data_IF_020540626507
#
_entry.id   IF_020540626507
#
_cell.length_a   1.000
_cell.length_b   1.000
_cell.length_c   1.000
_cell.angle_alpha   90.00
_cell.angle_beta   90.00
_cell.angle_gamma   90.00
#
_symmetry.space_group_name_H-M   'P 1'
#
loop_
_entity.id
_entity.type
_entity.pdbx_description
1 polymer ?
#
# COMPACT_ATOMS: atom_id res chain seq x y z
N UNK A 1 52.10 8.29 -17.40
CA UNK A 1 51.97 7.74 -16.46
C UNK A 1 50.76 8.90 -15.40
N UNK A 2 51.01 10.11 -15.53
CA UNK A 2 50.02 11.18 -15.01
C UNK A 2 48.66 11.07 -15.88
N UNK A 3 48.57 10.86 -16.95
CA UNK A 3 47.57 10.86 -18.15
C UNK A 3 46.29 9.77 -18.02
N UNK A 4 47.15 8.19 -17.69
CA UNK A 4 46.70 7.39 -17.12
C UNK A 4 45.56 7.44 -16.10
N UNK A 5 46.27 7.71 -15.01
CA UNK A 5 45.83 8.36 -13.95
C UNK A 5 44.55 9.25 -13.65
N UNK A 6 44.76 10.04 -14.91
CA UNK A 6 43.61 11.43 -15.22
C UNK A 6 42.55 10.67 -15.71
N UNK A 7 42.99 9.49 -16.32
CA UNK A 7 41.65 9.02 -17.02
C UNK A 7 41.00 7.83 -16.19
N UNK A 8 41.58 7.40 -15.52
CA UNK A 8 40.91 6.56 -14.26
C UNK A 8 39.92 7.18 -13.13
N UNK A 9 40.65 8.30 -12.79
CA UNK A 9 39.60 9.38 -12.33
C UNK A 9 38.32 10.19 -12.62
N UNK A 10 38.26 10.22 -14.50
CA UNK A 10 37.48 10.69 -14.89
C UNK A 10 36.05 9.53 -14.97
N UNK A 11 36.94 8.04 -15.30
CA UNK A 11 35.65 6.68 -15.86
C UNK A 11 35.33 7.08 -14.63
N UNK A 12 36.38 6.42 -13.36
CA UNK A 12 35.84 6.44 -11.92
C UNK A 12 34.58 7.56 -11.79
N UNK A 13 34.89 8.52 -11.78
CA UNK A 13 33.39 9.32 -11.77
C UNK A 13 32.22 9.44 -12.80
N UNK A 14 32.35 9.33 -13.75
CA UNK A 14 31.77 8.59 -14.93
C UNK A 14 30.95 7.63 -14.33
N UNK A 15 31.67 6.69 -13.93
CA UNK A 15 30.77 5.48 -13.51
C UNK A 15 30.13 6.08 -11.87
N UNK A 16 30.25 6.47 -11.67
CA UNK A 16 29.57 6.91 -10.14
C UNK A 16 28.17 8.02 -10.85
N UNK A 17 28.35 8.86 -11.45
CA UNK A 17 27.30 9.47 -11.96
C UNK A 17 26.79 8.24 -13.32
N UNK A 18 26.68 7.41 -13.71
CA UNK A 18 26.06 6.39 -14.27
C UNK A 18 25.29 5.63 -13.07
N UNK A 19 26.14 5.44 -12.43
CA UNK A 19 25.23 4.49 -11.06
C UNK A 19 24.45 5.14 -10.40
N UNK A 20 24.40 6.32 -10.25
CA UNK A 20 23.55 7.72 -9.46
C UNK A 20 21.93 7.65 -10.78
N UNK A 21 22.46 7.83 -12.25
CA UNK A 21 21.95 7.75 -13.36
C UNK A 21 20.58 6.78 -13.73
N UNK A 22 21.63 5.44 -13.09
CA UNK A 22 20.88 3.95 -12.94
C UNK A 22 19.79 3.63 -11.61
N UNK A 23 20.09 4.30 -10.31
CA UNK A 23 19.66 4.31 -9.61
C UNK A 23 18.12 4.85 -9.46
N UNK A 24 17.97 5.68 -10.40
CA UNK A 24 16.31 6.59 -10.29
C UNK A 24 15.66 6.64 -10.95
N UNK A 25 14.85 5.32 -10.49
CA UNK A 25 13.29 4.44 -11.35
C UNK A 25 12.58 3.82 -10.49
N UNK A 26 12.83 4.48 -9.07
CA UNK A 26 11.91 3.78 -8.52
C UNK A 26 10.56 4.54 -8.87
N UNK A 27 9.97 3.54 -9.39
CA UNK A 27 8.41 4.46 -10.08
C UNK A 27 7.73 5.00 -8.76
N UNK A 28 6.74 5.93 -9.04
CA UNK A 28 5.86 6.39 -8.29
C UNK A 28 4.64 5.40 -8.31
N UNK A 29 4.09 4.82 -7.29
CA UNK A 29 2.56 4.22 -8.13
C UNK A 29 1.39 4.63 -6.93
N UNK A 30 0.36 4.70 -7.50
CA UNK A 30 -1.06 4.90 -7.11
C UNK A 30 -1.89 3.70 -6.38
N UNK A 31 -2.08 3.76 -5.25
CA UNK A 31 -3.24 2.72 -4.39
C UNK A 31 -4.37 3.23 -4.41
N UNK A 32 -5.60 3.04 -4.98
CA UNK A 32 -7.09 3.15 -5.10
C UNK A 32 -8.23 2.81 -4.13
N UNK A 33 -8.17 3.21 -2.88
CA UNK A 33 -9.00 2.87 -2.60
C UNK A 33 -10.81 3.67 -2.50
N UNK A 34 -12.14 2.38 -2.34
CA UNK A 34 -13.37 3.16 -2.44
C UNK A 34 -13.78 3.41 -1.26
N UNK A 35 -14.10 5.41 -0.78
CA UNK A 35 -14.93 5.35 0.58
C UNK A 35 -16.28 5.44 0.39
N UNK A 36 -16.96 4.32 1.19
CA UNK A 36 -18.77 4.38 0.70
C UNK A 36 -18.98 5.13 1.82
N UNK A 37 -18.69 6.57 1.82
CA UNK A 37 -19.50 7.63 2.67
C UNK A 37 -19.89 8.82 1.68
N UNK A 38 -21.34 9.29 1.28
CA UNK A 38 -21.31 10.67 0.71
C UNK A 38 -21.01 11.68 1.14
N UNK A 39 -20.45 12.52 0.38
CA UNK A 39 -19.46 14.25 0.44
C UNK A 39 -19.67 14.57 -0.91
N UNK A 40 -19.85 16.09 -0.77
CA UNK A 40 -19.09 17.07 -1.78
C UNK A 40 -17.65 16.87 -2.55
N UNK A 41 -16.96 17.08 -3.47
CA UNK A 41 -16.44 16.99 -3.51
C UNK A 41 -15.33 17.44 -2.72
N UNK A 42 -15.42 18.67 -2.70
CA UNK A 42 -14.44 19.21 -1.47
C UNK A 42 -13.95 18.74 -0.27
N UNK A 43 -15.55 18.12 0.25
CA UNK A 43 -15.21 17.47 1.42
C UNK A 43 -14.57 16.03 1.32
N UNK A 44 -14.84 15.45 -0.04
CA UNK A 44 -13.95 14.15 -0.33
C UNK A 44 -12.63 14.28 -0.37
N UNK A 45 -12.17 15.67 -1.30
CA UNK A 45 -10.59 15.78 -1.48
C UNK A 45 -10.09 16.16 -0.18
N UNK A 46 -10.67 16.90 1.30
CA UNK A 46 -10.44 16.90 2.70
C UNK A 46 -10.43 15.62 3.33
N UNK A 47 -11.28 14.73 3.01
CA UNK A 47 -11.28 13.43 3.89
C UNK A 47 -10.03 12.68 3.11
N UNK A 48 -9.77 12.74 2.14
CA UNK A 48 -8.30 11.72 1.47
C UNK A 48 -7.42 12.76 1.74
N UNK A 49 -6.99 13.63 1.88
CA UNK A 49 -5.82 14.73 2.18
C UNK A 49 -5.41 14.24 3.46
N UNK A 50 -6.61 13.91 4.64
CA UNK A 50 -6.69 13.77 5.97
C UNK A 50 -6.22 11.87 6.44
N UNK A 51 -6.42 11.35 5.13
CA UNK A 51 -6.44 10.05 6.03
C UNK A 51 -5.40 9.07 4.78
N UNK A 52 -5.65 9.83 3.77
CA UNK A 52 -4.46 9.25 2.41
C UNK A 52 -4.14 10.26 1.99
N UNK A 53 -3.51 10.08 0.89
CA UNK A 53 -2.49 11.16 0.10
C UNK A 53 -3.65 12.36 -0.58
N UNK A 54 -4.82 11.65 -1.75
CA UNK A 54 -5.81 12.60 -2.13
C UNK A 54 -6.78 11.78 -2.70
N UNK A 55 -7.77 12.64 -3.37
CA UNK A 55 -8.77 11.63 -4.81
C UNK A 55 -7.49 11.25 -5.39
N UNK A 56 -8.21 9.49 -5.69
CA UNK A 56 -7.72 9.31 -6.78
C UNK A 56 -7.52 10.17 -8.21
N UNK A 57 -6.45 9.87 -8.64
CA UNK A 57 -6.08 10.59 -10.28
C UNK A 57 -5.25 9.30 -11.15
N UNK A 58 -5.39 9.54 -12.53
CA UNK A 58 -4.85 8.45 -13.27
C UNK A 58 -4.14 9.21 -14.52
N UNK A 59 -3.07 9.78 -14.57
CA UNK A 59 -2.64 10.46 -15.74
C UNK A 59 -2.23 9.60 -17.08
N UNK A 60 -2.22 8.59 -17.13
CA UNK A 60 -1.95 7.11 -17.92
C UNK A 60 -2.76 6.15 -18.19
N UNK A 61 -2.26 5.70 -19.13
CA UNK A 61 -3.44 4.27 -19.66
C UNK A 61 -3.24 3.15 -18.92
N UNK A 62 -1.59 3.38 -17.99
CA UNK A 62 -1.46 2.22 -16.99
C UNK A 62 -1.88 2.09 -15.82
N UNK A 63 -1.67 3.77 -15.31
CA UNK A 63 -2.59 4.07 -14.14
C UNK A 63 -4.36 3.74 -13.91
N UNK A 64 -4.49 4.06 -15.63
CA UNK A 64 -5.79 4.11 -15.41
C UNK A 64 -6.54 2.76 -15.50
N UNK A 65 -6.14 1.77 -16.26
CA UNK A 65 -6.01 0.59 -15.69
C UNK A 65 -6.06 -0.31 -14.09
N UNK A 66 -5.17 0.43 -13.84
CA UNK A 66 -4.59 0.04 -12.41
C UNK A 66 -5.72 0.36 -11.71
N UNK A 67 -6.48 1.29 -11.56
CA UNK A 67 -7.44 1.97 -11.08
C UNK A 67 -8.48 1.51 -11.03
N UNK A 68 -9.08 1.08 -12.74
CA UNK A 68 -10.30 0.28 -13.04
C UNK A 68 -10.22 -1.10 -12.53
N UNK A 69 -9.01 -1.97 -11.97
CA UNK A 69 -8.72 -3.19 -11.52
C UNK A 69 -9.55 -2.95 -9.60
N UNK A 70 -8.84 -1.56 -9.34
CA UNK A 70 -9.36 -1.20 -7.56
C UNK A 70 -10.62 -0.97 -7.73
N UNK A 71 -11.95 -0.46 -8.89
CA UNK A 71 -12.93 0.08 -8.99
C UNK A 71 -13.60 -1.11 -9.34
N UNK A 72 -13.18 -2.63 -9.41
CA UNK A 72 -13.93 -3.29 -9.82
C UNK A 72 -15.32 -3.59 -8.85
N UNK A 73 -15.19 -3.30 -7.52
CA UNK A 73 -16.38 -3.94 -6.90
C UNK A 73 -17.31 -2.85 -6.35
N UNK A 74 -17.06 -1.48 -7.17
CA UNK A 74 -17.68 0.22 -6.47
C UNK A 74 -19.16 -0.80 -6.73
N UNK A 75 -20.31 -0.10 -5.70
CA UNK A 75 -21.33 -0.41 -5.59
C UNK A 75 -22.47 0.92 -6.12
N UNK A 76 -21.45 2.42 -6.31
CA UNK A 76 -22.29 3.12 -6.89
C UNK A 76 -21.19 4.49 -7.50
N UNK A 77 -21.90 5.13 -8.52
CA UNK A 77 -21.28 5.97 -8.93
C UNK A 77 -20.28 6.44 -7.82
N UNK A 78 -18.99 7.59 -7.83
CA UNK A 78 -18.14 7.79 -7.09
C UNK A 78 -17.27 9.06 -7.25
N UNK A 79 -16.64 9.79 -6.48
CA UNK A 79 -16.15 10.84 -7.43
C UNK A 79 -14.17 10.29 -7.05
N UNK A 80 -14.07 10.65 -8.28
CA UNK A 80 -12.23 11.02 -8.29
C UNK A 80 -11.80 12.36 -8.35
N UNK A 81 -10.18 12.26 -8.54
CA UNK A 81 -9.71 13.67 -8.27
C UNK A 81 -9.92 14.72 -9.63
N UNK A 82 -10.75 14.29 -10.68
CA UNK A 82 -10.93 15.59 -11.82
C UNK A 82 -11.52 16.56 -11.15
N UNK A 83 -11.40 18.03 -11.24
CA UNK A 83 -12.03 19.10 -11.02
C UNK A 83 -11.67 20.04 -12.30
N UNK A 84 -12.79 20.85 -12.56
CA UNK A 84 -12.83 22.22 -13.37
C UNK A 84 -12.46 23.44 -12.95
N UNK A 85 -11.75 23.55 -12.27
CA UNK A 85 -11.77 25.17 -11.13
C UNK A 85 -11.64 26.54 -12.64
N UNK A 86 -11.39 26.38 -13.58
CA UNK A 86 -11.72 27.01 -14.81
C UNK A 86 -12.09 26.73 -16.45
N UNK A 87 -11.16 26.97 -17.01
CA UNK A 87 -11.09 26.00 -18.92
C UNK A 87 -11.05 24.90 -18.47
N UNK A 88 -9.63 24.34 -17.80
CA UNK A 88 -9.18 23.34 -18.16
C UNK A 88 -9.40 22.25 -17.11
N UNK A 89 -9.39 20.89 -17.18
CA UNK A 89 -9.41 19.72 -16.38
C UNK A 89 -8.22 19.42 -15.46
N UNK A 90 -8.11 19.57 -14.33
CA UNK A 90 -6.86 18.95 -13.12
C UNK A 90 -7.53 17.91 -12.67
N UNK A 91 -6.30 17.19 -12.22
CA UNK A 91 -6.06 16.00 -10.92
C UNK A 91 -6.49 16.96 -9.86
N UNK A 92 -6.55 16.25 -9.29
CA UNK A 92 -6.50 17.35 -7.48
C UNK A 92 -4.96 17.09 -6.94
N UNK A 93 -4.28 16.20 -7.53
CA UNK A 93 -2.53 16.24 -7.22
C UNK A 93 -1.99 17.09 -8.01
N UNK A 94 -2.48 17.85 -8.57
CA UNK A 94 -2.30 19.18 -9.33
C UNK A 94 -1.83 19.09 -11.20
N UNK A 95 -1.61 17.88 -11.29
CA UNK A 95 -1.27 17.39 -12.60
C UNK A 95 -2.36 17.57 -13.73
N UNK A 96 -2.03 18.41 -14.87
CA UNK A 96 -3.06 18.26 -15.66
C UNK A 96 -4.15 17.55 -16.67
N UNK A 97 -4.83 17.44 -16.59
CA UNK A 97 -5.69 16.05 -17.01
C UNK A 97 -5.97 16.02 -18.96
N UNK A 98 -4.84 15.76 -19.26
CA UNK A 98 -4.38 15.43 -20.75
C UNK A 98 -5.55 14.33 -21.56
N UNK A 99 -5.86 13.39 -20.84
CA UNK A 99 -6.08 12.30 -20.77
C UNK A 99 -7.13 11.36 -20.01
N UNK A 100 -8.26 11.95 -20.33
CA UNK A 100 -9.82 11.57 -19.63
C UNK A 100 -9.87 10.30 -20.56
N UNK A 101 -10.67 9.59 -20.33
CA UNK A 101 -11.63 8.43 -20.76
C UNK A 101 -12.84 8.90 -20.35
N UNK A 102 -13.52 9.61 -21.43
CA UNK A 102 -15.06 10.06 -20.97
C UNK A 102 -15.85 9.05 -21.45
N UNK A 103 -16.93 9.13 -21.11
CA UNK A 103 -18.52 8.46 -21.75
C UNK A 103 -19.14 9.02 -22.53
N UNK A 104 -19.93 8.48 -23.36
CA UNK A 104 -20.65 8.89 -24.14
C UNK A 104 -21.54 9.93 -23.94
N UNK A 105 -21.08 10.96 -24.92
CA UNK A 105 -22.08 12.84 -24.71
C UNK A 105 -21.19 12.85 -23.37
N UNK A 106 -19.97 13.12 -22.43
CA UNK A 106 -19.12 13.70 -21.57
C UNK A 106 -18.41 13.95 -22.13
N UNK A 107 -18.26 15.34 -21.63
CA UNK A 107 -18.47 15.85 -20.74
C UNK A 107 -19.81 17.20 -21.07
N UNK A 108 -21.14 16.71 -20.25
CA UNK A 108 -21.73 17.90 -20.66
C UNK A 108 -21.87 19.00 -20.51
N UNK A 109 -21.48 19.19 -19.14
CA UNK A 109 -21.22 20.64 -18.80
C UNK A 109 -22.22 20.67 -17.44
N UNK A 110 -23.04 19.44 -16.83
CA UNK A 110 -23.67 19.27 -15.33
C UNK A 110 -22.82 19.94 -13.98
N UNK A 111 -21.68 19.94 -14.30
CA UNK A 111 -20.92 20.59 -13.60
C UNK A 111 -18.96 20.89 -14.05
N UNK A 112 -18.57 20.61 -12.62
CA UNK A 112 -17.00 21.24 -13.18
C UNK A 112 -16.34 20.17 -12.04
N UNK A 113 -16.72 18.91 -11.74
CA UNK A 113 -15.85 17.68 -10.80
C UNK A 113 -16.67 16.64 -11.32
N UNK A 114 -15.51 15.19 -11.75
CA UNK A 114 -15.36 14.03 -12.25
C UNK A 114 -15.56 12.96 -11.42
N UNK A 115 -16.50 12.26 -11.94
CA UNK A 115 -17.20 10.60 -11.24
C UNK A 115 -16.70 9.66 -12.03
N UNK A 116 -16.57 9.06 -11.56
CA UNK A 116 -16.36 7.52 -11.92
C UNK A 116 -17.88 6.80 -12.41
N UNK A 117 -18.12 6.59 -13.78
CA UNK A 117 -19.65 6.43 -13.50
C UNK A 117 -19.55 4.53 -13.69
N UNK A 118 -20.94 4.08 -12.84
CA UNK A 118 -20.46 2.40 -12.05
C UNK A 118 -20.97 1.41 -13.57
N UNK A 119 -21.55 2.00 -14.29
CA UNK A 119 -22.40 1.11 -15.61
C UNK A 119 -21.28 1.30 -16.29
N UNK A 120 -20.66 2.48 -16.80
CA UNK A 120 -20.04 2.24 -18.00
C UNK A 120 -18.39 1.90 -17.77
N UNK A 121 -17.90 2.35 -16.40
CA UNK A 121 -16.55 2.72 -16.18
C UNK A 121 -15.68 4.02 -16.86
N UNK A 122 -16.94 4.92 -17.38
CA UNK A 122 -15.84 5.85 -17.56
C UNK A 122 -16.27 7.25 -16.99
N UNK A 123 -15.76 8.64 -16.87
CA UNK A 123 -16.11 9.92 -16.42
C UNK A 123 -17.19 10.30 -16.74
N UNK A 124 -17.85 10.70 -15.95
CA UNK A 124 -19.00 11.90 -15.96
C UNK A 124 -18.41 13.23 -15.51
N UNK A 125 -18.64 14.37 -15.98
CA UNK A 125 -19.04 15.66 -15.22
C UNK A 125 -20.44 16.11 -14.23
N UNK A 126 -20.10 16.52 -12.85
CA UNK A 126 -21.12 16.59 -11.76
C UNK A 126 -21.16 17.75 -11.42
N UNK A 127 -22.32 18.59 -10.78
CA UNK A 127 -22.56 19.46 -10.01
C UNK A 127 -21.80 18.47 -8.52
N UNK A 128 -20.42 19.77 -8.43
CA UNK A 128 -19.56 19.31 -7.11
C UNK A 128 -20.23 19.51 -5.87
N UNK A 129 -21.44 20.02 -5.81
CA UNK A 129 -22.53 20.36 -4.75
C UNK A 129 -23.15 18.47 -4.69
N UNK A 130 -22.63 17.79 -5.56
CA UNK A 130 -23.19 16.55 -5.34
C UNK A 130 -22.64 15.64 -4.14
N UNK A 131 -23.64 14.84 -3.15
CA UNK A 131 -23.07 13.83 -2.48
C UNK A 131 -22.96 12.83 -2.88
N UNK A 132 -21.37 12.34 -3.28
CA UNK A 132 -21.05 11.09 -3.69
C UNK A 132 -20.38 10.37 -3.14
N UNK A 133 -20.39 8.93 -2.48
CA UNK A 133 -19.01 7.92 -2.37
C UNK A 133 -17.84 8.51 -3.14
N UNK A 134 -16.65 8.65 -2.75
CA UNK A 134 -15.51 8.59 -3.33
C UNK A 134 -13.88 7.81 -3.55
N UNK A 135 -13.04 7.86 -4.63
CA UNK A 135 -11.76 6.71 -4.26
C UNK A 135 -10.61 8.43 -4.04
N UNK A 136 -10.37 7.34 -2.69
CA UNK A 136 -8.89 8.14 -2.42
C UNK A 136 -7.86 7.43 -3.17
N UNK A 137 -6.47 8.08 -3.23
CA UNK A 137 -5.29 7.38 -3.18
C UNK A 137 -4.18 7.61 -2.37
N UNK A 138 -3.33 6.61 -2.09
CA UNK A 138 -1.78 6.93 -1.53
C UNK A 138 -1.21 6.92 -2.85
N UNK A 139 0.60 7.49 -2.43
CA UNK A 139 1.34 7.44 -3.34
C UNK A 139 2.53 6.64 -2.73
N UNK A 140 2.79 5.16 -3.46
CA UNK A 140 3.89 4.15 -3.14
C UNK A 140 4.72 4.51 -3.49
N UNK A 141 5.97 4.19 -2.97
CA UNK A 141 7.42 4.48 -3.71
C UNK A 141 7.92 2.98 -2.97
N UNK A 142 8.66 2.21 -4.04
CA UNK A 142 9.30 1.29 -3.45
C UNK A 142 10.75 1.53 -3.87
N UNK A 143 11.58 1.23 -2.94
CA UNK A 143 13.22 1.07 -2.34
C UNK A 143 13.48 -0.11 -2.27
N UNK A 144 14.69 -0.44 -3.18
CA UNK A 144 15.54 -1.68 -2.90
C UNK A 144 16.54 -1.56 -1.99
N UNK A 145 16.94 -2.04 -0.95
CA UNK A 145 18.18 -2.47 -0.20
C UNK A 145 18.93 -3.10 -0.86
N UNK A 146 19.90 -2.78 -1.26
CA UNK A 146 21.14 -3.80 -1.47
C UNK A 146 21.21 -4.84 -0.44
N UNK A 147 21.49 -3.83 0.96
CA UNK A 147 22.54 -4.63 2.10
C UNK A 147 21.49 -5.75 2.32
N UNK A 148 22.25 -6.73 2.87
CA UNK A 148 21.48 -7.77 3.58
C UNK A 148 21.22 -8.08 4.75
N UNK A 149 20.37 -8.51 5.45
CA UNK A 149 19.42 -8.61 6.83
C UNK A 149 18.90 -9.58 6.98
N UNK A 150 18.88 -10.31 8.46
CA UNK A 150 17.84 -10.86 8.80
C UNK A 150 16.34 -10.17 8.92
N UNK A 151 14.93 -11.21 8.76
CA UNK A 151 13.91 -10.45 8.42
C UNK A 151 13.21 -9.15 9.58
N UNK A 152 13.83 -9.46 10.67
CA UNK A 152 13.11 -8.55 11.76
C UNK A 152 14.15 -7.00 11.58
N UNK A 153 15.41 -7.39 11.13
CA UNK A 153 16.20 -5.83 11.22
C UNK A 153 15.95 -5.11 9.45
N UNK A 154 15.71 -6.07 8.49
CA UNK A 154 15.76 -5.47 7.86
C UNK A 154 13.97 -4.54 7.89
N UNK A 155 13.14 -5.29 8.80
CA UNK A 155 11.72 -4.11 8.97
C UNK A 155 12.16 -3.24 9.44
N UNK A 156 13.22 -2.75 10.44
CA UNK A 156 13.46 -1.80 11.67
C UNK A 156 14.32 -0.89 10.46
N UNK A 157 15.12 -1.49 9.58
CA UNK A 157 15.70 -0.30 8.86
C UNK A 157 14.68 0.25 8.35
N UNK A 158 13.66 -0.93 7.78
CA UNK A 158 13.04 0.38 6.56
C UNK A 158 11.86 1.36 7.17
N UNK A 159 11.94 0.91 8.31
CA UNK A 159 10.77 2.16 9.79
C UNK A 159 11.60 3.11 9.88
N UNK A 160 13.32 3.04 9.75
CA UNK A 160 13.85 4.28 10.03
C UNK A 160 14.51 4.45 9.28
N UNK A 161 14.22 4.42 8.23
CA UNK A 161 14.91 4.90 6.50
C UNK A 161 13.88 5.50 5.53
N UNK A 162 13.08 4.38 5.46
CA UNK A 162 11.92 4.77 4.43
C UNK A 162 10.53 4.75 4.80
N UNK A 163 10.10 3.47 5.37
CA UNK A 163 8.15 3.39 5.75
C UNK A 163 8.41 1.79 6.30
N UNK A 164 7.91 1.16 5.73
CA UNK A 164 8.07 -0.47 6.17
C UNK A 164 8.48 -1.15 5.02
N UNK A 165 8.53 -2.69 5.28
CA UNK A 165 8.63 -3.40 4.22
C UNK A 165 7.46 -3.74 3.42
N UNK A 166 7.70 -3.71 2.23
CA UNK A 166 6.81 -3.60 1.13
C UNK A 166 5.42 -5.03 1.02
N UNK A 167 4.53 -4.35 0.78
CA UNK A 167 3.70 -4.88 0.53
C UNK A 167 3.15 -5.29 -0.98
N UNK A 168 2.77 -6.64 -0.66
CA UNK A 168 2.56 -6.92 -2.25
C UNK A 168 1.18 -7.81 -2.62
N UNK A 169 -0.05 -7.12 -1.76
CA UNK A 169 -0.90 -7.53 -2.10
C UNK A 169 -1.91 -7.45 -2.73
N UNK A 170 -1.37 -7.12 -4.19
CA UNK A 170 -2.09 -7.60 -5.33
C UNK A 170 -1.12 -7.88 -6.75
N UNK A 171 -1.63 -8.29 -7.92
CA UNK A 171 -0.55 -8.54 -9.07
C UNK A 171 -0.20 -7.26 -9.67
N UNK A 172 -0.93 -6.76 -9.30
CA UNK A 172 -0.13 -4.63 -10.04
C UNK A 172 1.11 -4.61 -9.00
N UNK A 173 0.89 -4.41 -7.70
CA UNK A 173 2.05 -4.45 -6.91
C UNK A 173 3.20 -5.07 -7.16
N UNK A 174 2.68 -6.40 -7.18
CA UNK A 174 3.48 -7.56 -7.35
C UNK A 174 4.93 -7.18 -9.17
N UNK A 175 3.76 -6.90 -9.93
CA UNK A 175 4.58 -6.61 -10.83
C UNK A 175 5.09 -5.47 -11.22
N UNK A 176 5.36 -4.42 -10.44
CA UNK A 176 5.88 -3.04 -9.92
C UNK A 176 6.93 -3.52 -8.91
N UNK A 177 7.01 -4.06 -8.07
CA UNK A 177 8.07 -4.68 -7.07
C UNK A 177 9.05 -4.90 -7.66
N UNK A 178 8.76 -6.21 -8.86
CA UNK A 178 9.47 -7.06 -9.34
C UNK A 178 10.93 -6.58 -10.31
N UNK A 179 9.90 -5.26 -10.80
CA UNK A 179 10.85 -4.26 -11.29
C UNK A 179 12.38 -4.30 -10.87
N UNK A 180 11.96 -3.69 -9.48
CA UNK A 180 13.09 -3.44 -8.81
C UNK A 180 14.15 -4.06 -7.83
N UNK A 181 13.04 -5.61 -7.77
CA UNK A 181 13.57 -7.01 -7.47
C UNK A 181 14.75 -7.58 -8.45
N UNK A 182 14.72 -6.77 -9.28
CA UNK A 182 15.74 -7.76 -10.48
C UNK A 182 17.07 -7.52 -10.10
N UNK A 183 16.94 -6.32 -9.88
CA UNK A 183 18.15 -5.71 -9.71
C UNK A 183 18.82 -5.64 -8.30
N UNK A 184 18.55 -6.96 -7.40
CA UNK A 184 18.81 -7.17 -6.37
C UNK A 184 20.16 -8.04 -5.81
N UNK A 185 21.23 -7.91 -4.79
CA UNK A 185 22.23 -8.76 -4.92
C UNK A 185 21.82 -10.07 -4.34
N UNK A 186 20.94 -10.53 -3.91
CA UNK A 186 20.59 -11.63 -3.09
C UNK A 186 19.48 -12.68 -3.94
N UNK A 187 19.47 -13.67 -4.16
CA UNK A 187 18.55 -14.49 -4.71
C UNK A 187 17.37 -14.25 -4.81
N UNK A 188 16.92 -14.04 -3.22
CA UNK A 188 15.48 -13.37 -2.74
C UNK A 188 15.52 -12.22 -2.18
N UNK A 189 14.36 -12.02 -1.92
CA UNK A 189 14.68 -10.45 -1.04
C UNK A 189 13.04 -10.21 -0.43
N UNK A 190 13.55 -9.79 0.58
CA UNK A 190 13.06 -10.25 1.49
C UNK A 190 11.41 -8.58 1.15
N UNK A 191 10.51 -9.25 1.69
CA UNK A 191 9.06 -8.25 1.66
C UNK A 191 8.42 -8.50 3.44
N UNK A 192 7.15 -8.04 3.18
CA UNK A 192 6.16 -7.23 4.91
C UNK A 192 5.36 -8.65 4.97
N UNK A 193 5.53 -9.60 4.49
CA UNK A 193 4.77 -11.26 4.49
C UNK A 193 5.45 -11.77 5.93
N UNK A 194 4.62 -11.87 7.13
CA UNK A 194 4.74 -12.83 8.22
C UNK A 194 4.04 -13.60 8.41
N UNK A 195 4.47 -14.92 8.99
CA UNK A 195 3.39 -16.11 9.85
C UNK A 195 3.71 -15.97 11.52
N UNK A 196 2.58 -15.67 12.17
CA UNK A 196 2.86 -15.25 13.69
C UNK A 196 0.96 -15.50 13.78
N UNK A 197 0.91 -16.11 15.01
CA UNK A 197 -0.39 -16.51 15.86
C UNK A 197 -1.45 -17.21 14.78
N UNK A 198 -0.07 -18.33 14.10
CA UNK A 198 -1.51 -18.96 13.01
C UNK A 198 -1.76 -18.43 11.85
N UNK A 199 -1.42 -17.28 11.48
CA UNK A 199 -1.77 -16.50 10.30
C UNK A 199 -1.03 -15.74 9.61
N UNK A 200 -0.77 -15.67 8.46
CA UNK A 200 0.19 -14.57 7.42
C UNK A 200 -0.95 -13.38 7.59
N UNK A 201 0.22 -12.51 7.97
CA UNK A 201 -0.11 -10.90 7.67
C UNK A 201 1.31 -9.99 7.02
N UNK A 202 0.72 -8.82 6.15
CA UNK A 202 1.61 -7.61 5.86
C UNK A 202 1.63 -6.92 7.06
N UNK A 203 3.08 -6.92 7.01
CA UNK A 203 3.30 -5.91 8.03
C UNK A 203 2.77 -4.50 8.53
N UNK A 204 2.72 -4.07 7.31
CA UNK A 204 1.99 -2.65 6.70
C UNK A 204 0.45 -2.67 6.95
N UNK A 205 0.34 -3.95 6.83
CA UNK A 205 -1.14 -4.11 6.79
C UNK A 205 -1.51 -4.13 5.55
N UNK A 206 -2.87 -4.84 5.40
CA UNK A 206 -3.48 -5.16 3.68
C UNK A 206 -4.47 -6.26 3.72
N UNK A 207 -5.22 -6.70 3.33
CA UNK A 207 -6.29 -7.40 2.95
C UNK A 207 -5.62 -8.52 2.51
N UNK A 208 -5.43 -9.92 2.73
CA UNK A 208 -5.03 -10.68 2.95
C UNK A 208 -5.21 -11.67 1.59
N UNK A 209 -6.42 -10.95 0.63
CA UNK A 209 -6.83 -11.41 -0.97
C UNK A 209 -6.26 -12.06 -1.79
N UNK A 210 -4.48 -11.74 -1.66
CA UNK A 210 -3.82 -11.84 -2.63
C UNK A 210 -3.05 -13.36 -2.20
N UNK A 211 -2.93 -13.87 -0.97
CA UNK A 211 -2.28 -14.96 -0.55
C UNK A 211 -2.59 -16.07 -0.99
N UNK A 212 -3.59 -16.27 -0.91
CA UNK A 212 -4.45 -17.53 -1.42
C UNK A 212 -3.90 -18.39 -2.69
N UNK A 213 -3.54 -17.69 -4.01
CA UNK A 213 -3.13 -17.77 -5.47
C UNK A 213 -1.73 -17.27 -5.79
N UNK A 214 -0.59 -16.72 -5.15
CA UNK A 214 0.27 -16.41 -5.30
C UNK A 214 1.24 -17.39 -4.54
N UNK A 215 1.64 -18.29 -3.96
CA UNK A 215 2.46 -18.59 -3.23
C UNK A 215 2.69 -20.06 -3.40
N UNK A 216 3.12 -20.68 -4.35
CA UNK A 216 3.61 -21.92 -4.92
C UNK A 216 3.83 -23.10 -3.64
N UNK A 217 3.04 -24.05 -3.17
CA UNK A 217 3.35 -24.84 -2.02
C UNK A 217 3.02 -24.23 -0.87
N UNK A 218 2.22 -22.67 -0.32
CA UNK A 218 2.26 -22.27 0.66
C UNK A 218 0.42 -23.63 1.52
N UNK A 219 1.30 -24.49 1.94
CA UNK A 219 0.15 -24.79 3.01
C UNK A 219 -0.19 -23.74 4.11
N UNK A 220 -1.35 -23.75 4.16
CA UNK A 220 -1.96 -23.22 5.16
C UNK A 220 -1.03 -22.51 6.42
N UNK A 221 -0.15 -23.88 6.70
CA UNK A 221 0.65 -23.58 8.00
C UNK A 221 2.03 -23.89 7.47
N UNK A 222 2.91 -22.80 7.52
CA UNK A 222 4.34 -23.05 6.86
C UNK A 222 4.82 -24.32 7.89
N UNK A 223 6.21 -25.12 6.93
CA UNK A 223 7.36 -26.01 7.78
C UNK A 223 8.06 -24.73 8.67
N UNK A 224 8.30 -25.26 10.10
CA UNK A 224 8.24 -24.63 11.46
C UNK A 224 9.55 -23.22 11.41
N UNK A 225 10.16 -23.24 10.34
CA UNK A 225 10.86 -22.44 10.38
C UNK A 225 10.72 -20.92 8.90
N UNK A 226 10.14 -21.50 7.94
CA UNK A 226 9.40 -20.75 6.82
C UNK A 226 8.07 -19.40 7.34
N UNK A 227 8.63 -18.41 7.94
CA UNK A 227 7.65 -17.88 8.38
C UNK A 227 8.09 -16.54 8.08
N UNK A 228 8.56 -16.28 6.66
CA UNK A 228 8.39 -14.64 6.32
C UNK A 228 8.54 -14.81 4.68
N UNK A 229 8.11 -14.08 3.94
CA UNK A 229 8.00 -14.03 2.44
C UNK A 229 9.27 -13.12 2.45
N UNK A 230 9.76 -13.76 1.39
CA UNK A 230 10.63 -13.22 -0.36
C UNK A 230 10.27 -13.33 -1.62
N UNK A 231 10.09 -11.99 -2.42
CA UNK A 231 10.36 -12.73 -3.81
C UNK A 231 11.42 -13.19 -4.42
N UNK A 232 11.64 -14.13 -4.98
CA UNK A 232 12.44 -14.89 -5.77
C UNK A 232 12.54 -14.19 -6.75
N UNK A 233 13.96 -13.20 -7.20
CA UNK A 233 14.58 -12.40 -8.44
C UNK A 233 14.15 -13.03 -9.99
N UNK A 234 14.43 -14.47 -9.71
CA UNK A 234 14.95 -15.71 -11.08
C UNK A 234 13.30 -15.94 -11.44
N UNK A 235 12.62 -16.66 -10.85
CA UNK A 235 11.26 -17.13 -11.07
C UNK A 235 10.17 -16.05 -10.57
N UNK A 236 10.42 -14.87 -9.97
CA UNK A 236 9.35 -13.91 -9.75
C UNK A 236 8.52 -13.99 -8.89
N UNK A 237 8.41 -15.09 -8.29
CA UNK A 237 7.53 -15.38 -7.19
C UNK A 237 7.99 -15.56 -5.88
N UNK A 238 6.64 -15.32 -5.16
CA UNK A 238 6.46 -15.25 -4.00
C UNK A 238 7.15 -16.66 -3.17
N UNK A 239 8.12 -16.60 -2.23
CA UNK A 239 8.80 -17.63 -1.65
C UNK A 239 8.70 -17.43 -0.26
N UNK A 240 8.56 -18.80 0.71
CA UNK A 240 8.25 -19.06 2.01
C UNK A 240 10.27 -19.49 2.54
N UNK A 241 10.82 -18.36 3.41
CA UNK A 241 11.71 -18.36 3.84
C UNK A 241 12.53 -18.40 5.23
N UNK A 242 13.52 -19.06 5.56
CA UNK A 242 13.93 -18.57 7.16
C UNK A 242 14.29 -17.29 7.75
N UNK A 243 13.41 -17.15 8.46
CA UNK A 243 13.59 -15.48 8.77
C UNK A 243 14.97 -15.03 9.30
N UNK A 244 16.31 -15.74 9.53
CA UNK A 244 17.57 -15.75 10.04
C UNK A 244 18.72 -15.38 8.74
N UNK A 245 17.38 -16.12 7.56
CA UNK A 245 18.60 -15.50 6.40
C UNK A 245 19.00 -14.21 6.24
N UNK A 246 20.26 -13.88 5.78
CA UNK A 246 20.06 -12.96 5.16
C UNK A 246 20.08 -11.82 3.70
N UNK A 247 18.95 -11.38 3.48
CA UNK A 247 18.49 -10.92 2.37
C UNK A 247 18.63 -9.93 1.76
N UNK A 248 18.75 -9.33 0.50
CA UNK A 248 18.82 -8.08 0.19
C UNK A 248 16.77 -7.83 0.55
N UNK A 249 16.14 -6.48 0.50
CA UNK A 249 14.87 -6.57 1.10
C UNK A 249 14.28 -5.27 0.80
N UNK A 250 13.31 -4.95 0.01
CA UNK A 250 12.37 -3.76 -0.80
C UNK A 250 11.42 -3.16 0.72
N UNK A 251 11.75 -1.88 0.84
CA UNK A 251 11.04 -0.91 1.71
C UNK A 251 9.80 -0.46 0.33
N UNK A 252 8.83 -0.09 1.56
CA UNK A 252 7.90 0.66 1.12
C UNK A 252 7.77 2.32 1.61
N UNK A 253 7.82 3.24 0.89
CA UNK A 253 7.22 4.41 1.36
C UNK A 253 5.81 4.84 0.91
N UNK A 254 4.86 5.28 2.01
CA UNK A 254 3.51 5.43 1.42
C UNK A 254 2.97 6.63 2.33
N UNK A 255 2.47 7.62 1.40
CA UNK A 255 2.14 9.16 2.53
C UNK A 255 0.97 8.80 2.94
N UNK A 256 0.62 8.09 3.41
CA UNK A 256 -0.74 7.83 4.23
C UNK A 256 -0.37 8.48 5.67
N UNK A 257 -1.67 9.51 5.98
CA UNK A 257 -1.78 9.97 7.40
C UNK A 257 -1.65 8.80 8.58
N UNK A 258 -1.67 7.67 8.38
CA UNK A 258 -1.18 6.55 9.51
C UNK A 258 0.17 6.55 9.27
N UNK A 259 1.36 6.55 8.69
CA UNK A 259 2.58 6.29 8.61
C UNK A 259 3.10 8.03 8.63
N UNK A 260 1.96 8.81 8.57
CA UNK A 260 2.75 10.21 9.35
C UNK A 260 2.75 10.17 11.11
N UNK A 261 1.66 9.31 11.33
CA UNK A 261 1.18 9.06 13.00
C UNK A 261 2.23 8.08 13.51
N UNK A 262 2.36 7.06 12.41
CA UNK A 262 3.39 6.04 13.01
C UNK A 262 4.90 6.61 13.27
N UNK A 263 5.35 7.75 12.24
CA UNK A 263 6.81 8.60 11.91
C UNK A 263 6.62 9.44 12.99
N UNK A 264 5.42 9.98 13.70
CA UNK A 264 5.54 10.74 14.68
C UNK A 264 5.64 10.04 16.21
N UNK A 265 4.79 8.94 15.82
CA UNK A 265 5.08 7.90 17.21
C UNK A 265 6.85 7.38 17.37
N UNK A 266 7.07 6.76 16.49
CA UNK A 266 8.35 6.48 16.42
C UNK A 266 9.44 7.59 16.84
N UNK A 267 9.24 8.68 16.76
CA UNK A 267 10.31 9.88 17.05
C UNK A 267 9.75 10.72 18.60
N UNK A 268 8.93 9.71 18.94
CA UNK A 268 8.25 10.20 20.94
C UNK A 268 7.47 11.68 20.74
N UNK A 269 6.94 11.74 20.05
CA UNK A 269 5.81 12.74 19.68
C UNK A 269 4.81 12.23 20.16
N UNK A 270 4.36 13.50 21.05
CA UNK A 270 3.10 13.38 22.33
C UNK A 270 1.84 13.63 21.27
N UNK A 271 0.34 13.36 20.44
CA UNK A 271 -0.22 13.22 19.83
C UNK A 271 -0.90 14.28 20.55
N UNK A 272 -1.63 15.51 20.15
CA UNK A 272 -2.69 16.14 20.63
C UNK A 272 -3.85 16.01 20.36
N UNK A 273 -4.79 15.61 21.78
CA UNK A 273 -6.39 15.04 22.61
C UNK A 273 -7.06 14.63 21.53
N UNK A 274 -7.59 15.09 20.64
CA UNK A 274 -8.08 15.08 19.82
C UNK A 274 -8.25 13.74 18.88
N UNK A 275 -7.38 12.91 18.78
CA UNK A 275 -7.33 11.41 18.02
C UNK A 275 -7.92 10.40 18.45
N UNK A 276 -9.22 9.95 18.60
CA UNK A 276 -9.22 8.93 19.05
C UNK A 276 -8.95 7.40 18.83
N UNK A 277 -7.64 7.45 19.52
CA UNK A 277 -6.76 6.24 19.49
C UNK A 277 -7.73 5.06 19.05
N UNK A 278 -8.33 4.41 19.47
CA UNK A 278 -9.25 3.50 19.32
C UNK A 278 -9.21 3.19 17.18
N UNK A 279 -9.69 3.72 16.81
CA UNK A 279 -10.05 4.23 15.58
C UNK A 279 -8.60 4.13 14.54
N UNK A 280 -7.49 4.26 14.95
CA UNK A 280 -6.33 4.38 14.00
C UNK A 280 -5.20 3.48 14.13
N UNK A 281 -6.17 2.22 14.74
CA UNK A 281 -5.36 0.81 14.91
C UNK A 281 -5.72 -0.16 13.88
N UNK A 282 -7.14 0.08 13.91
CA UNK A 282 -8.28 -0.95 13.28
C UNK A 282 -8.52 -2.10 14.15
N UNK A 283 -7.86 -2.36 14.98
CA UNK A 283 -7.57 -3.23 16.49
C UNK A 283 -8.93 -3.12 17.01
N UNK A 284 -9.70 -4.46 16.81
CA UNK A 284 -10.97 -4.61 17.72
C UNK A 284 -10.62 -4.65 18.94
N UNK A 285 -11.31 -3.76 19.88
CA UNK A 285 -11.45 -3.69 21.44
C UNK A 285 -10.93 -4.65 22.51
N UNK A 286 -10.81 -6.32 21.75
CA UNK A 286 -10.80 -7.72 22.50
C UNK A 286 -9.24 -7.86 21.97
N UNK A 287 -8.22 -6.83 21.01
CA UNK A 287 -7.24 -7.60 20.84
C UNK A 287 -6.15 -6.89 21.52
N UNK A 288 -6.25 -5.61 22.41
CA UNK A 288 -5.87 -5.20 23.07
C UNK A 288 -5.46 -5.31 24.70
N UNK A 289 -6.10 -6.63 24.96
CA UNK A 289 -5.88 -7.10 26.24
C UNK A 289 -4.21 -8.10 26.46
N UNK A 290 -4.04 -8.94 25.17
CA UNK A 290 -2.93 -9.60 25.29
C UNK A 290 -1.68 -8.78 25.35
N UNK A 291 -1.50 -7.66 24.28
CA UNK A 291 -0.37 -6.60 24.30
C UNK A 291 0.28 -5.99 25.20
N UNK A 292 -0.77 -6.02 26.09
CA UNK A 292 -0.76 -5.37 28.11
C UNK A 292 -0.24 -6.26 28.65
N UNK A 293 -0.38 -7.54 28.50
CA UNK A 293 0.58 -8.14 29.96
C UNK A 293 -0.15 -7.94 30.89
N UNK A 294 -1.23 -7.29 30.85
CA UNK A 294 -2.19 -7.28 32.37
C UNK A 294 -2.94 -8.28 33.02
N UNK A 295 -2.33 -9.07 33.61
CA UNK A 295 -2.58 -10.43 34.21
C UNK A 295 -3.87 -9.46 35.61
N UNK A 296 -5.53 -10.14 35.24
CA UNK A 296 -6.07 -9.77 36.56
C UNK A 296 -6.31 -11.02 36.97
N UNK A 297 -6.76 -11.68 37.99
CA UNK A 297 -6.87 -12.98 38.95
C UNK A 297 -8.74 -13.04 39.03
N UNK A 298 -9.39 -14.02 38.82
CA UNK A 298 -10.91 -15.03 39.53
C UNK A 298 -12.05 -13.53 38.95
N UNK A 299 -13.06 -14.30 39.17
CA UNK A 299 -13.65 -15.65 39.29
C UNK A 299 -14.94 -15.54 38.43
N UNK A 300 -15.16 -16.65 38.33
CA UNK A 300 -16.51 -17.70 37.58
C UNK A 300 -17.62 -17.07 37.85
N UNK A 301 -18.63 -17.05 36.71
CA UNK A 301 -19.69 -17.70 36.64
C UNK A 301 -20.63 -17.82 35.03
N UNK A 302 -20.26 -18.47 34.81
CA UNK A 302 -21.36 -19.42 33.63
C UNK A 302 -22.08 -18.37 32.66
N UNK A 303 -22.19 -18.99 31.70
CA UNK A 303 -22.71 -20.12 30.46
C UNK A 303 -23.95 -19.66 30.05
N UNK A 304 -23.97 -19.87 28.47
CA UNK A 304 -25.10 -19.76 27.82
C UNK A 304 -25.54 -18.64 26.81
N UNK A 305 -25.06 -18.51 25.59
CA UNK A 305 -25.60 -18.36 24.66
C UNK A 305 -24.99 -19.20 23.19
N UNK A 306 -25.35 -20.23 22.61
CA UNK A 306 -24.76 -20.65 21.50
C UNK A 306 -25.72 -20.65 20.60
N UNK A 307 -26.10 -19.68 19.67
CA UNK A 307 -27.05 -20.64 18.01
C UNK A 307 -27.60 -19.03 17.16
N UNK A 308 -27.05 -18.26 16.55
CA UNK A 308 -27.33 -18.55 15.12
C UNK A 308 -26.62 -17.24 13.87
N UNK A 309 -26.34 -18.33 12.95
CA UNK A 309 -25.81 -17.52 11.42
C UNK A 309 -24.78 -17.22 11.72
N UNK A 310 -23.57 -17.49 11.24
CA UNK A 310 -22.69 -17.63 9.72
C UNK A 310 -21.11 -17.94 10.06
N UNK A 311 -20.57 -18.77 8.99
CA UNK A 311 -19.95 -19.44 9.29
C UNK A 311 -18.61 -18.46 8.54
N UNK A 312 -17.80 -18.30 9.74
CA UNK A 312 -17.07 -17.31 9.27
C UNK A 312 -15.61 -18.55 9.61
N UNK A 313 -15.72 -19.30 8.74
CA UNK A 313 -14.41 -20.30 9.25
C UNK A 313 -12.76 -19.43 9.62
N UNK A 314 -12.78 -19.73 10.62
CA UNK A 314 -11.58 -19.45 11.46
C UNK A 314 -10.40 -20.31 11.04
N UNK A 315 -9.76 -19.55 10.13
CA UNK A 315 -8.95 -20.44 9.56
C UNK A 315 -7.14 -20.36 10.55
N UNK A 316 -7.59 -20.84 11.72
CA UNK A 316 -6.23 -20.58 12.45
C UNK A 316 -6.07 -22.20 12.13
N UNK A 317 -4.11 -22.10 12.18
CA UNK A 317 -3.03 -23.34 12.54
C UNK A 317 -2.95 -23.40 14.20
N UNK A 318 -3.46 -24.36 14.31
CA UNK A 318 -3.33 -25.14 15.64
C UNK A 318 -1.38 -24.79 16.17
N UNK A 319 -0.97 -24.11 17.22
CA UNK A 319 0.62 -24.58 17.36
C UNK A 319 0.89 -25.68 17.99
#
# INVERSE_FOLDING_TARGET
CHEFSSWLEKMSLALFLLLELCGLSSGLHKQHFFVNIKKTWDEATSHCQRFHHNLSSFTDSKEEQQFLKSARHQTSNAWVGLQKPSRVWMWSGGEAATRITWDENEPDGNGACGLLFKATRKIHDRACSSRLPFFCMNKVQFVLEQQSKPWEDAVRYCQENHGDLATLNSTSWMNVALEDVRQAQTENVWVGLRFLAGRWFWISGGHLGFMASSVTGASRCPDGRLRCGAVNRRTRALTLRDCEEQLSFLCHNSNSASDHLRSALAKGGILDSHVNTAALLGIKSWDLIEFLGITRSSSEHHSRMFASGSMFEANLCLV
#
